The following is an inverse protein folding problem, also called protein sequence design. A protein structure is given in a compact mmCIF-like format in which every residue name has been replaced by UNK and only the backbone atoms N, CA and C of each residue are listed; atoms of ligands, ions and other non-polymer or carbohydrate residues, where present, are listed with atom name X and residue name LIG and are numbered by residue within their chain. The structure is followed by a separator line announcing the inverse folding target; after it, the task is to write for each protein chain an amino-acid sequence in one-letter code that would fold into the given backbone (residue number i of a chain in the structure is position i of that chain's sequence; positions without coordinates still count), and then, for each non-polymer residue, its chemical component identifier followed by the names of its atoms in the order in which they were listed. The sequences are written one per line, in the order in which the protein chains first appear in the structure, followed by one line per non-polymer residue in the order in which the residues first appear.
data_IF_952096569668
#
_entry.id   IF_952096569668
#
_cell.length_a   1.000
_cell.length_b   1.000
_cell.length_c   1.000
_cell.angle_alpha   90.00
_cell.angle_beta   90.00
_cell.angle_gamma   90.00
#
_symmetry.space_group_name_H-M   'P 1'
#
loop_
_entity.id
_entity.type
_entity.pdbx_description
1 polymer ?
#
# COMPACT_ATOMS: atom_id res chain seq x y z
N UNK A 1 6.09 19.82 0.32
CA UNK A 1 7.82 19.59 0.66
C UNK A 1 8.15 18.76 0.94
N UNK A 2 7.95 18.23 2.30
CA UNK A 2 8.63 17.40 3.35
C UNK A 2 8.39 15.97 2.81
N UNK A 3 7.48 15.50 2.18
CA UNK A 3 7.26 14.03 1.26
C UNK A 3 8.18 13.61 0.17
N UNK A 4 9.03 14.69 -0.23
CA UNK A 4 9.88 14.53 -1.29
C UNK A 4 11.09 14.48 -0.56
N UNK A 5 11.87 15.00 0.71
CA UNK A 5 13.07 14.39 1.62
C UNK A 5 12.88 13.25 2.22
N UNK A 6 11.84 12.56 2.70
CA UNK A 6 11.63 11.07 3.24
C UNK A 6 12.12 10.00 1.94
N UNK A 7 11.84 10.51 0.76
CA UNK A 7 12.15 9.58 -0.52
C UNK A 7 13.44 9.44 -0.96
N UNK A 8 14.18 10.38 -0.55
CA UNK A 8 15.90 10.42 -0.92
C UNK A 8 16.59 9.96 -0.11
N UNK A 9 16.22 9.82 0.99
CA UNK A 9 16.94 8.99 2.36
C UNK A 9 16.47 7.05 1.93
N UNK A 10 15.59 6.59 1.68
CA UNK A 10 15.08 5.32 1.20
C UNK A 10 15.71 4.51 0.34
N UNK A 11 17.14 5.15 -0.34
CA UNK A 11 17.77 4.05 -0.92
C UNK A 11 18.55 2.32 -0.06
N UNK A 12 17.98 1.43 -0.07
CA UNK A 12 18.73 0.25 0.60
C UNK A 12 17.29 -0.33 1.10
N UNK A 13 15.64 0.16 1.19
CA UNK A 13 14.92 -0.48 2.11
C UNK A 13 13.75 -0.82 1.34
N UNK A 14 13.95 -1.11 0.11
CA UNK A 14 13.18 -1.36 -0.46
C UNK A 14 12.19 0.02 -1.01
N UNK A 15 11.54 -0.04 -2.38
CA UNK A 15 11.03 1.23 -2.72
C UNK A 15 9.76 1.01 -2.67
N UNK A 16 9.21 2.46 -2.09
CA UNK A 16 8.22 2.68 -1.85
C UNK A 16 7.54 3.19 -3.48
N UNK A 17 6.46 2.55 -3.92
CA UNK A 17 5.64 2.66 -5.22
C UNK A 17 4.55 3.53 -4.77
N UNK A 18 4.19 4.22 -5.84
CA UNK A 18 2.52 5.20 -5.91
C UNK A 18 2.15 4.12 -7.31
N UNK A 19 1.05 4.09 -7.43
CA UNK A 19 -0.60 3.64 -7.88
C UNK A 19 -1.30 4.53 -8.17
N UNK A 20 -1.63 4.49 -10.63
CA UNK A 20 -1.98 5.56 -10.44
C UNK A 20 -2.60 4.72 -11.68
N UNK A 21 -4.10 5.52 -11.74
CA UNK A 21 -5.01 5.42 -13.08
C UNK A 21 -4.06 5.35 -14.53
N UNK A 22 -3.71 6.82 -14.49
CA UNK A 22 -2.96 7.20 -15.68
C UNK A 22 -1.35 6.38 -15.99
N UNK A 23 -0.90 6.04 -14.91
CA UNK A 23 0.83 6.01 -15.14
C UNK A 23 1.45 4.64 -14.43
N UNK A 24 0.14 4.30 -14.11
CA UNK A 24 0.48 2.62 -13.69
C UNK A 24 1.31 2.33 -12.47
N UNK A 25 2.50 2.75 -12.35
CA UNK A 25 3.11 2.29 -10.90
C UNK A 25 4.26 3.58 -11.33
N UNK A 26 4.59 4.04 -9.92
CA UNK A 26 5.41 5.10 -10.21
C UNK A 26 6.47 5.23 -9.09
N UNK A 27 7.55 5.87 -9.02
CA UNK A 27 8.96 6.04 -7.76
C UNK A 27 8.47 7.42 -7.29
N UNK A 28 8.65 7.62 -5.91
CA UNK A 28 8.67 8.89 -5.37
C UNK A 28 8.97 10.18 -5.98
N UNK A 29 9.97 9.84 -7.02
CA UNK A 29 10.75 11.11 -7.38
C UNK A 29 10.45 10.89 -8.97
N UNK A 30 9.73 9.96 -9.60
CA UNK A 30 9.24 10.29 -11.65
C UNK A 30 8.25 11.10 -10.84
N UNK A 31 9.00 12.05 -12.45
CA UNK A 31 8.17 13.66 -12.65
C UNK A 31 6.64 12.84 -13.73
N UNK A 32 5.72 13.44 -13.11
CA UNK A 32 4.54 13.96 -13.74
C UNK A 32 3.54 14.70 -14.18
N UNK A 33 3.25 14.68 -15.27
CA UNK A 33 1.99 15.59 -15.36
C UNK A 33 0.48 15.81 -15.00
N UNK A 34 0.58 16.60 -14.44
CA UNK A 34 -0.77 16.73 -13.35
C UNK A 34 -2.12 16.33 -14.11
N UNK A 35 -2.86 14.93 -13.65
CA UNK A 35 -4.04 14.51 -14.09
C UNK A 35 -4.89 14.20 -12.96
N UNK A 36 -6.44 13.83 -13.70
CA UNK A 36 -7.26 13.04 -12.63
C UNK A 36 -8.14 12.44 -13.40
N UNK A 37 -7.36 10.75 -12.98
CA UNK A 37 -8.21 9.61 -13.58
C UNK A 37 -8.10 8.68 -12.31
N UNK A 38 -9.27 8.31 -11.79
CA UNK A 38 -8.99 7.42 -10.79
C UNK A 38 -9.37 5.89 -11.46
N UNK A 39 -8.45 4.53 -10.32
CA UNK A 39 -8.06 3.38 -10.73
C UNK A 39 -9.59 2.34 -11.64
N UNK A 40 -10.71 3.53 -10.57
CA UNK A 40 -12.39 2.54 -10.37
C UNK A 40 -12.64 3.21 -11.78
N UNK A 41 -12.24 4.18 -12.82
CA UNK A 41 -12.48 4.51 -14.03
C UNK A 41 -13.12 3.80 -14.74
N UNK A 42 -14.67 3.91 -15.48
CA UNK A 42 -14.86 3.21 -16.50
C UNK A 42 -14.11 4.00 -17.93
N UNK A 43 -13.46 3.15 -18.29
CA UNK A 43 -12.50 4.31 -19.49
C UNK A 43 -12.49 3.12 -20.87
N UNK A 44 -13.47 2.65 -21.81
CA UNK A 44 -12.89 2.23 -22.89
C UNK A 44 -11.65 2.16 -23.81
N UNK A 45 -10.91 1.14 -23.51
CA UNK A 45 -9.39 1.31 -24.13
C UNK A 45 -9.84 0.33 -25.66
N UNK A 46 -8.49 0.10 -26.32
CA UNK A 46 -8.53 -0.87 -26.62
C UNK A 46 -8.05 -2.19 -26.33
N UNK A 47 -7.69 -2.60 -24.87
CA UNK A 47 -7.53 -3.71 -24.11
C UNK A 47 -9.00 -3.72 -23.39
N UNK A 48 -10.10 -3.23 -23.30
CA UNK A 48 -10.91 -3.37 -22.44
C UNK A 48 -12.01 -1.95 -21.88
N UNK A 49 -12.92 -2.37 -21.47
CA UNK A 49 -13.96 -1.53 -20.39
C UNK A 49 -13.49 -0.70 -19.57
N UNK A 50 -12.51 -1.53 -18.69
CA UNK A 50 -11.89 -0.88 -17.66
C UNK A 50 -10.28 0.07 -17.00
N UNK A 51 -9.84 0.59 -16.73
CA UNK A 51 -8.55 0.37 -16.60
C UNK A 51 -7.76 -0.86 -15.91
N UNK A 52 -8.75 -1.23 -15.27
CA UNK A 52 -7.91 -2.70 -15.00
C UNK A 52 -7.70 -4.03 -15.96
N UNK A 53 -8.79 -3.82 -16.44
CA UNK A 53 -8.12 -4.83 -18.06
C UNK A 53 -7.45 -4.09 -18.97
N UNK A 54 -7.35 -2.38 -18.96
CA UNK A 54 -6.23 -1.74 -19.75
C UNK A 54 -4.21 -2.24 -18.98
N UNK A 55 -4.36 -2.60 -17.45
CA UNK A 55 -3.49 -2.65 -17.34
C UNK A 55 -3.26 -4.08 -17.05
N UNK A 56 -4.22 -4.81 -17.06
CA UNK A 56 -3.76 -6.80 -16.81
C UNK A 56 -2.52 -7.19 -16.12
N UNK A 57 -1.28 -7.33 -16.25
CA UNK A 57 -0.65 -7.94 -15.76
C UNK A 57 0.73 -7.08 -15.35
N UNK A 58 0.74 -6.51 -16.37
CA UNK A 58 1.96 -5.17 -16.59
C UNK A 58 2.10 -4.81 -15.07
N UNK A 59 1.45 -4.42 -14.54
CA UNK A 59 1.60 -4.21 -12.48
C UNK A 59 2.25 -5.18 -11.89
N UNK A 60 2.01 -5.73 -12.27
CA UNK A 60 2.68 -7.03 -11.33
C UNK A 60 4.05 -7.31 -12.02
N UNK A 61 4.40 -7.70 -13.15
CA UNK A 61 5.07 -7.64 -13.62
C UNK A 61 6.32 -6.77 -13.57
N UNK A 62 6.15 -5.48 -13.64
CA UNK A 62 6.60 -4.01 -13.26
C UNK A 62 7.27 -4.32 -11.63
N UNK A 63 6.31 -4.56 -10.69
CA UNK A 63 6.56 -5.36 -9.49
C UNK A 63 7.60 -6.45 -8.92
N UNK A 64 7.26 -7.44 -10.03
CA UNK A 64 8.56 -8.73 -9.84
C UNK A 64 9.71 -8.17 -10.48
N UNK A 65 9.83 -7.40 -11.39
CA UNK A 65 11.28 -6.72 -11.92
C UNK A 65 12.26 -5.93 -10.27
N UNK A 66 10.95 -5.14 -10.08
CA UNK A 66 11.48 -4.56 -8.60
C UNK A 66 11.78 -5.27 -7.75
N UNK A 67 11.32 -6.15 -7.53
CA UNK A 67 11.44 -7.06 -6.05
C UNK A 67 12.83 -8.31 -6.47
N UNK A 68 13.06 -8.36 -7.98
CA UNK A 68 14.06 -8.94 -8.37
C UNK A 68 15.51 -8.35 -7.79
N UNK A 69 15.58 -7.09 -8.48
CA UNK A 69 16.38 -5.63 -8.43
C UNK A 69 16.72 -5.96 -6.87
N UNK A 70 16.06 -5.67 -6.08
CA UNK A 70 16.03 -5.40 -4.78
C UNK A 70 16.14 -6.56 -3.81
N UNK A 71 15.85 -7.65 -4.31
CA UNK A 71 16.05 -8.90 -3.43
C UNK A 71 14.92 -8.77 -2.48
N UNK A 72 13.54 -8.04 -2.84
CA UNK A 72 12.83 -7.92 -1.84
C UNK A 72 11.65 -9.20 -1.87
N UNK A 73 11.45 -9.81 -0.94
CA UNK A 73 10.22 -11.46 -0.92
C UNK A 73 9.08 -10.89 -0.36
N UNK A 74 8.67 -9.31 0.03
CA UNK A 74 7.58 -9.11 0.50
C UNK A 74 7.38 -7.78 -0.05
N UNK A 75 5.87 -7.87 -0.54
CA UNK A 75 5.22 -6.33 -0.85
C UNK A 75 4.20 -6.25 0.42
N UNK A 76 4.44 -4.73 1.53
CA UNK A 76 3.64 -4.28 1.97
C UNK A 76 2.72 -3.68 1.36
N UNK A 77 1.01 -3.75 0.79
CA UNK A 77 0.25 -3.08 0.61
C UNK A 77 -0.38 -1.68 1.25
N UNK A 78 0.28 -0.80 1.23
CA UNK A 78 -0.12 0.27 1.62
C UNK A 78 -1.44 0.93 0.95
N UNK A 79 -1.96 0.49 -0.24
CA UNK A 79 -3.01 0.95 -0.87
C UNK A 79 -4.29 0.66 -0.81
N UNK A 80 -5.50 1.18 -1.14
CA UNK A 80 -6.54 1.33 -1.02
C UNK A 80 -6.98 0.07 -2.07
N UNK A 81 -8.14 -0.58 -1.82
CA UNK A 81 -8.89 -2.08 -2.10
C UNK A 81 -8.80 -1.31 -4.16
N UNK A 82 -9.21 -0.64 -4.40
CA UNK A 82 -9.53 0.19 -5.79
C UNK A 82 -8.14 0.08 -6.18
N UNK A 83 -6.83 0.72 -5.59
CA UNK A 83 -5.80 0.85 -6.53
C UNK A 83 -4.85 -0.61 -6.35
N UNK A 84 -5.21 -1.73 -5.73
CA UNK A 84 -4.61 -2.47 -5.61
C UNK A 84 -5.12 -3.64 -6.37
N UNK A 85 -6.34 -3.41 -6.26
CA UNK A 85 -7.34 -4.26 -7.40
C UNK A 85 -6.88 -3.92 -8.82
N UNK A 86 -5.87 -3.51 -9.47
CA UNK A 86 -5.20 -3.66 -10.21
C UNK A 86 -4.59 -4.30 -10.50
N UNK A 87 -3.52 -4.76 -9.60
CA UNK A 87 -2.42 -6.02 -9.03
C UNK A 87 -3.32 -7.08 -9.43
N UNK A 88 -2.55 -7.89 -10.61
CA UNK A 88 -2.89 -9.61 -10.44
C UNK A 88 -2.00 -10.18 -9.73
N UNK A 89 -2.40 -10.67 -8.96
CA UNK A 89 -1.99 -11.61 -7.43
C UNK A 89 -1.81 -13.02 -8.08
N UNK A 90 -2.13 -13.16 -9.19
CA UNK A 90 -1.69 -14.77 -9.45
C UNK A 90 -0.30 -14.65 -10.91
N UNK A 91 0.36 -13.69 -10.86
CA UNK A 91 0.95 -12.90 -11.76
C UNK A 91 2.22 -12.51 -10.86
N UNK A 92 1.67 -12.19 -9.23
CA UNK A 92 2.97 -11.57 -8.53
C UNK A 92 3.67 -12.72 -7.75
N UNK A 93 5.32 -11.95 -7.59
CA UNK A 93 6.03 -13.24 -7.09
C UNK A 93 5.97 -12.98 -5.71
N UNK A 94 6.10 -11.56 -5.55
CA UNK A 94 6.52 -11.57 -3.60
C UNK A 94 5.25 -11.66 -3.14
N UNK A 95 5.49 -12.07 -1.74
CA UNK A 95 4.24 -12.62 -0.71
C UNK A 95 3.72 -10.64 -0.66
N UNK A 96 2.36 -11.15 -0.45
CA UNK A 96 1.72 -9.79 -0.27
C UNK A 96 1.11 -9.72 1.66
N UNK A 97 1.60 -8.59 2.13
CA UNK A 97 1.27 -8.26 3.94
C UNK A 97 0.32 -7.11 3.10
N UNK A 98 -0.72 -6.71 4.10
CA UNK A 98 -2.11 -6.00 3.72
C UNK A 98 -2.46 -5.69 5.13
N UNK A 99 -1.70 -4.43 5.60
CA UNK A 99 -1.79 -3.72 6.80
C UNK A 99 -3.30 -3.81 6.99
N UNK A 100 -4.42 -4.09 7.76
CA UNK A 100 -5.45 -3.25 8.26
C UNK A 100 -5.67 -3.07 9.44
N UNK A 101 -6.54 -1.65 9.05
CA UNK A 101 -6.17 -0.82 9.86
C UNK A 101 -7.74 -0.44 10.37
N UNK A 102 -8.71 -0.64 11.68
CA UNK A 102 -9.72 -0.86 12.19
C UNK A 102 -9.56 0.23 13.51
N UNK A 103 -11.23 0.67 13.60
CA UNK A 103 -11.40 1.55 14.78
C UNK A 103 -12.53 0.70 15.99
N UNK A 104 -12.23 0.68 17.36
CA UNK A 104 -13.15 -0.29 18.31
C UNK A 104 -14.17 0.87 18.92
N UNK A 105 -15.50 0.62 18.76
CA UNK A 105 -16.85 1.52 18.87
C UNK A 105 -17.79 0.94 19.63
N UNK A 106 -17.88 0.83 20.91
CA UNK A 106 -19.08 0.30 21.74
C UNK A 106 -18.85 -1.24 21.12
N UNK A 107 -17.59 -1.67 21.48
CA UNK A 107 -17.30 -2.86 21.40
C UNK A 107 -17.09 -3.59 19.90
N UNK A 108 -17.61 -2.95 18.79
CA UNK A 108 -17.33 -3.74 17.36
C UNK A 108 -16.28 -2.90 16.89
N UNK A 109 -15.54 -3.52 15.74
CA UNK A 109 -14.40 -2.79 15.02
C UNK A 109 -15.12 -2.87 13.58
N UNK A 110 -14.43 -1.72 13.06
CA UNK A 110 -14.44 -1.44 11.96
C UNK A 110 -13.05 -0.33 11.01
N UNK A 111 -13.57 -0.94 10.16
CA UNK A 111 -12.66 -0.12 8.86
C UNK A 111 -13.76 1.14 8.37
N UNK A 112 -12.61 2.56 9.50
CA UNK A 112 -13.00 3.89 9.11
C UNK A 112 -11.87 4.48 8.13
N UNK A 113 -12.75 4.79 6.32
CA UNK A 113 -12.39 4.99 5.34
C UNK A 113 -10.78 6.54 5.69
N UNK A 114 -11.46 6.92 6.40
CA UNK A 114 -10.59 8.29 6.27
C UNK A 114 -9.47 8.14 7.44
N UNK A 115 -9.56 6.81 8.65
CA UNK A 115 -8.81 7.09 9.34
C UNK A 115 -7.73 5.71 8.86
N UNK A 116 -8.26 4.81 8.03
CA UNK A 116 -7.44 3.67 7.27
C UNK A 116 -6.79 4.80 6.44
N UNK A 117 -7.03 5.65 5.59
CA UNK A 117 -6.06 6.00 4.44
C UNK A 117 -5.49 6.93 5.26
N UNK A 118 -5.11 7.75 6.53
CA UNK A 118 -4.26 8.12 7.15
C UNK A 118 -3.34 7.24 7.52
N UNK A 119 -3.58 5.65 8.67
CA UNK A 119 -2.74 5.15 8.82
C UNK A 119 -1.84 4.31 7.80
N UNK A 120 -2.81 4.11 6.84
CA UNK A 120 -1.55 3.46 5.78
C UNK A 120 -0.72 4.81 5.18
N UNK A 121 -0.93 5.47 5.29
CA UNK A 121 -0.24 6.52 4.83
C UNK A 121 1.40 6.67 6.08
N UNK A 122 0.91 6.55 7.18
CA UNK A 122 1.64 6.36 8.62
C UNK A 122 2.54 5.33 8.31
N UNK A 123 2.19 4.17 7.77
CA UNK A 123 2.57 2.96 8.00
C UNK A 123 4.12 2.82 7.03
N UNK A 124 3.30 3.48 5.86
CA UNK A 124 4.61 3.49 4.39
C UNK A 124 5.87 4.44 5.09
N UNK A 125 5.36 5.75 5.82
CA UNK A 125 6.39 6.34 6.45
C UNK A 125 6.75 5.38 7.87
N UNK A 126 6.47 5.10 8.83
CA UNK A 126 7.20 4.31 9.33
C UNK A 126 7.95 3.19 8.94
N UNK A 127 7.81 2.18 8.42
CA UNK A 127 9.10 1.53 7.43
C UNK A 127 10.04 2.07 6.90
N UNK A 128 10.17 3.49 6.20
CA UNK A 128 11.32 4.06 5.89
C UNK A 128 11.81 4.73 6.89
N UNK A 129 11.06 5.53 7.87
CA UNK A 129 11.83 6.05 8.87
C UNK A 129 12.61 5.02 9.81
N UNK A 130 12.40 3.94 9.93
CA UNK A 130 12.91 2.60 10.60
C UNK A 130 13.33 1.83 10.12
N UNK A 131 13.61 1.80 8.42
CA UNK A 131 14.61 1.07 7.65
C UNK A 131 13.97 -0.62 7.97
N UNK A 132 12.82 -0.28 7.88
CA UNK A 132 12.77 -1.82 8.16
C UNK A 132 13.09 -2.78 6.45
N UNK A 133 13.87 -3.84 7.28
CA UNK A 133 14.30 -4.92 6.08
C UNK A 133 13.18 -6.68 6.38
N UNK A 134 13.26 -6.59 7.88
CA UNK A 134 12.48 -7.76 7.97
C UNK A 134 10.58 -6.87 8.44
N UNK A 135 9.54 -7.53 7.61
CA UNK A 135 8.03 -7.48 8.07
C UNK A 135 7.87 -7.40 9.08
N UNK A 136 8.62 -8.42 9.85
CA UNK A 136 7.79 -8.52 11.44
C UNK A 136 7.63 -7.39 12.02
N UNK A 137 8.81 -6.30 11.88
CA UNK A 137 8.90 -4.85 12.24
C UNK A 137 7.43 -4.20 12.18
N UNK A 138 6.76 -4.30 11.36
CA UNK A 138 5.52 -3.76 11.42
C UNK A 138 4.73 -3.79 12.05
N UNK A 139 4.42 -4.98 13.00
CA UNK A 139 4.14 -5.23 14.26
C UNK A 139 4.49 -4.62 15.43
N UNK A 140 5.10 -3.64 15.47
CA UNK A 140 5.57 -2.85 16.60
C UNK A 140 5.21 -1.22 16.17
N UNK A 141 4.13 -1.00 14.88
CA UNK A 141 3.53 0.20 14.51
C UNK A 141 2.88 0.31 15.77
N UNK A 142 2.81 2.20 15.96
CA UNK A 142 1.87 2.23 16.81
C UNK A 142 1.05 3.46 16.57
N UNK A 143 1.75 4.49 15.74
CA UNK A 143 1.29 5.78 15.08
C UNK A 143 0.16 5.80 15.29
N UNK A 144 -0.88 6.89 16.56
CA UNK A 144 -1.97 7.23 16.34
C UNK A 144 -3.14 6.11 16.97
N UNK A 145 -1.98 5.16 18.24
CA UNK A 145 -2.54 4.32 18.83
C UNK A 145 -3.13 3.19 18.58
N UNK A 146 -2.86 3.19 17.36
CA UNK A 146 -2.94 1.50 16.56
C UNK A 146 -1.77 0.87 17.24
N UNK A 147 -2.29 -0.94 17.41
CA UNK A 147 -1.65 -2.14 18.13
C UNK A 147 -1.87 -3.03 17.09
N UNK A 148 -0.80 -4.11 17.06
CA UNK A 148 -0.82 -5.27 16.25
C UNK A 148 -2.25 -6.15 17.22
N UNK A 149 -3.09 -6.83 16.19
CA UNK A 149 -3.65 -7.76 16.62
C UNK A 149 -3.96 -8.71 16.08
N UNK A 150 -3.11 -10.12 17.09
CA UNK A 150 -2.61 -11.51 16.51
C UNK A 150 -3.88 -12.22 16.00
N UNK A 151 -4.66 -12.29 16.99
CA UNK A 151 -5.79 -13.29 16.76
C UNK A 151 -6.95 -13.09 15.78
N UNK A 152 -6.50 -11.56 15.25
CA UNK A 152 -7.23 -11.35 14.18
C UNK A 152 -6.83 -10.62 12.70
N UNK A 153 -5.61 -11.87 13.07
CA UNK A 153 -4.24 -11.62 11.59
C UNK A 153 -4.05 -12.92 11.15
N UNK A 154 -4.02 -12.93 9.78
CA UNK A 154 -3.14 -13.95 8.93
C UNK A 154 -2.16 -13.68 8.36
N UNK A 155 -1.64 -14.95 7.79
CA UNK A 155 -0.49 -14.76 7.01
C UNK A 155 -0.56 -13.73 5.74
N UNK A 156 -1.37 -13.12 5.23
CA UNK A 156 -1.67 -11.72 4.24
C UNK A 156 -1.82 -10.53 4.70
N UNK A 157 -2.87 -10.69 6.16
CA UNK A 157 -3.63 -9.81 6.70
C UNK A 157 -3.23 -9.73 8.06
N UNK A 158 -2.77 -8.29 8.29
CA UNK A 158 -2.19 -7.80 9.79
C UNK A 158 -3.23 -7.12 10.02
N UNK A 159 -3.82 -6.73 10.77
CA UNK A 159 -5.34 -6.42 11.99
C UNK A 159 -4.46 -5.56 13.06
N UNK A 160 -4.60 -4.01 12.44
CA UNK A 160 -4.14 -3.35 13.78
C UNK A 160 -5.38 -2.11 14.09
N UNK A 161 -5.52 -2.32 15.36
CA UNK A 161 -6.50 -1.69 16.16
C UNK A 161 -6.51 -0.92 17.04
N UNK A 162 -7.35 0.18 17.22
CA UNK A 162 -7.34 1.11 17.88
C UNK A 162 -8.79 1.84 18.51
N UNK A 163 -8.76 2.20 20.04
CA UNK A 163 -10.01 2.90 19.67
C UNK A 163 -10.30 3.93 19.29
N UNK A 164 -12.04 3.91 18.65
CA UNK A 164 -12.50 5.10 17.77
C UNK A 164 -12.03 6.52 19.18
N UNK A 165 -11.06 7.47 18.23
CA UNK A 165 -11.06 8.91 18.81
C UNK A 165 -11.95 9.21 18.94
N UNK A 166 -12.31 9.91 20.30
CA UNK A 166 -12.87 10.94 20.71
C UNK A 166 -12.75 12.39 20.28
N UNK A 167 -13.68 13.45 19.52
CA UNK A 167 -13.63 14.18 19.16
C UNK A 167 -13.44 15.29 20.51
#
# INVERSE_FOLDING_TARGET
EDGIRDAQESRGLGDVYKRQGLYGVLRPLDAIEPYRLEMGSRLKTGKGGTLYAYWGDQLSQALNAQAAETGAEVLVNCASQEYFGAVDLSALAPKVITPVFMERRAGQAKIVSFYAKKARGAMARYMVQHRLSDPEGLKDFDSGGYAYVQDQSDAQKWVFLRDYPEA
#
